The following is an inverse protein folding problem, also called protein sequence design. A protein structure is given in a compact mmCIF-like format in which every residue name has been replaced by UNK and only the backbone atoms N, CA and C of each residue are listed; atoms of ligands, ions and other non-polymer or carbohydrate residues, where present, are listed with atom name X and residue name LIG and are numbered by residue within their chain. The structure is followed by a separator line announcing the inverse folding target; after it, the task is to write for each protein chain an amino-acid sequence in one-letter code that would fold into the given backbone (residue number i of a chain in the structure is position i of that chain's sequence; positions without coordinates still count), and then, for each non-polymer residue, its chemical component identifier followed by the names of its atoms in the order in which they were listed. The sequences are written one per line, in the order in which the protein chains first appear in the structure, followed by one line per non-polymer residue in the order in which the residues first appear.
data_IF_752549043335
#
_entry.id   IF_752549043335
#
_cell.length_a   1.000
_cell.length_b   1.000
_cell.length_c   1.000
_cell.angle_alpha   90.00
_cell.angle_beta   90.00
_cell.angle_gamma   90.00
#
_symmetry.space_group_name_H-M   'P 1'
#
loop_
_entity.id
_entity.type
_entity.pdbx_description
1 polymer ?
#
# COMPACT_ATOMS: atom_id res chain seq x y z
N UNK A 1 36.03 -29.68 -20.70
CA UNK A 1 36.45 -28.38 -19.79
C UNK A 1 35.66 -27.64 -20.20
N UNK A 2 35.72 -27.01 -21.68
CA UNK A 2 34.57 -26.28 -22.12
C UNK A 2 33.58 -26.31 -22.36
N UNK A 3 33.04 -27.65 -22.33
CA UNK A 3 31.39 -27.99 -22.90
C UNK A 3 30.72 -27.77 -21.06
N UNK A 4 31.19 -28.18 -20.05
CA UNK A 4 31.10 -27.82 -18.76
C UNK A 4 30.77 -26.30 -18.54
N UNK A 5 31.82 -25.47 -18.68
CA UNK A 5 31.82 -23.88 -18.79
C UNK A 5 30.29 -23.42 -19.69
N UNK A 6 30.20 -23.60 -20.84
CA UNK A 6 29.20 -23.24 -21.94
C UNK A 6 27.67 -23.82 -21.12
N UNK A 7 27.46 -25.07 -20.30
CA UNK A 7 26.73 -25.43 -19.87
C UNK A 7 26.00 -24.83 -18.68
N UNK A 8 27.16 -24.25 -17.48
CA UNK A 8 26.64 -23.62 -16.51
C UNK A 8 26.43 -22.23 -16.81
N UNK A 9 27.17 -21.40 -18.14
CA UNK A 9 26.37 -19.91 -18.53
C UNK A 9 25.09 -20.14 -19.25
N UNK A 10 24.70 -21.52 -19.46
CA UNK A 10 23.11 -21.04 -19.86
C UNK A 10 22.34 -21.48 -18.91
N UNK A 11 22.69 -22.16 -17.76
CA UNK A 11 21.84 -23.05 -16.24
C UNK A 11 21.95 -21.34 -15.69
N UNK A 12 23.10 -20.31 -15.22
CA UNK A 12 23.08 -18.97 -14.63
C UNK A 12 22.58 -18.18 -15.35
N UNK A 13 21.99 -18.15 -16.47
CA UNK A 13 20.98 -17.31 -17.79
C UNK A 13 19.77 -17.66 -17.38
N UNK A 14 19.38 -18.81 -16.98
CA UNK A 14 18.28 -19.41 -17.11
C UNK A 14 17.92 -18.92 -15.88
N UNK A 15 18.48 -19.56 -14.67
CA UNK A 15 18.29 -19.14 -13.40
C UNK A 15 18.16 -17.62 -12.87
N UNK A 16 18.92 -16.65 -13.66
CA UNK A 16 18.71 -15.32 -13.67
C UNK A 16 17.65 -14.80 -14.39
N UNK A 17 16.99 -15.32 -15.49
CA UNK A 17 15.46 -15.03 -15.74
C UNK A 17 14.92 -15.27 -15.04
N UNK A 18 14.87 -16.44 -14.51
CA UNK A 18 13.48 -17.23 -13.51
C UNK A 18 13.50 -16.16 -12.48
N UNK A 19 14.76 -15.50 -11.85
CA UNK A 19 14.75 -14.97 -10.65
C UNK A 19 13.87 -13.48 -10.96
N UNK A 20 14.37 -13.08 -12.54
CA UNK A 20 13.49 -11.79 -13.05
C UNK A 20 12.42 -12.03 -13.16
N UNK A 21 11.45 -13.28 -13.47
CA UNK A 21 10.48 -13.33 -13.69
C UNK A 21 9.77 -13.86 -12.23
N UNK A 22 10.55 -14.59 -11.24
CA UNK A 22 9.71 -14.65 -9.76
C UNK A 22 9.92 -13.22 -9.15
N UNK A 23 10.73 -12.29 -9.66
CA UNK A 23 10.91 -10.64 -8.90
C UNK A 23 9.24 -10.36 -9.48
N UNK A 24 9.32 -10.25 -11.00
CA UNK A 24 8.40 -9.64 -11.58
C UNK A 24 6.82 -10.47 -11.44
N UNK A 25 6.49 -11.71 -11.22
CA UNK A 25 5.63 -12.28 -10.41
C UNK A 25 5.40 -12.35 -9.35
N UNK A 26 6.12 -12.02 -8.88
CA UNK A 26 6.08 -11.43 -6.99
C UNK A 26 5.86 -10.39 -6.43
N UNK A 27 4.54 -9.98 -6.76
CA UNK A 27 3.94 -8.07 -6.58
C UNK A 27 2.65 -8.00 -6.12
N UNK A 28 2.26 -8.96 -5.65
CA UNK A 28 1.36 -8.52 -4.38
C UNK A 28 1.84 -9.01 -3.09
N UNK A 29 3.04 -9.19 -2.87
CA UNK A 29 3.82 -9.15 -1.84
C UNK A 29 4.39 -7.99 -1.06
N UNK A 30 5.24 -7.07 -1.73
CA UNK A 30 5.49 -5.68 -1.45
C UNK A 30 5.40 -5.94 0.00
N UNK A 31 6.79 -6.09 0.47
CA UNK A 31 6.84 -5.59 1.93
C UNK A 31 6.23 -4.55 2.91
N UNK A 32 5.05 -4.80 3.56
CA UNK A 32 4.20 -3.66 4.00
C UNK A 32 5.08 -2.94 4.57
N UNK A 33 4.84 -1.73 5.09
CA UNK A 33 5.70 -0.91 6.10
C UNK A 33 4.70 -1.09 7.65
N UNK A 34 3.43 -1.56 7.67
CA UNK A 34 2.40 -1.89 8.30
C UNK A 34 2.64 -3.35 8.81
N UNK A 35 3.14 -4.63 8.19
CA UNK A 35 3.62 -5.49 8.24
C UNK A 35 4.93 -6.01 8.86
N UNK A 36 5.46 -5.49 8.21
CA UNK A 36 7.35 -5.97 8.07
C UNK A 36 7.90 -5.15 8.63
N UNK A 37 7.51 -3.63 8.94
CA UNK A 37 7.89 -2.47 9.58
C UNK A 37 9.50 -2.46 9.02
N UNK A 38 9.48 -2.88 7.26
CA UNK A 38 11.12 -2.49 6.53
C UNK A 38 10.42 -1.78 5.39
N UNK A 39 10.96 -0.60 4.76
CA UNK A 39 10.67 -0.27 3.41
C UNK A 39 10.78 -1.03 2.11
N UNK A 40 9.73 -1.06 1.50
CA UNK A 40 10.20 -1.91 -0.17
C UNK A 40 11.03 -0.80 -0.84
N UNK A 41 11.22 0.22 -0.19
CA UNK A 41 11.96 0.83 -1.69
C UNK A 41 13.40 1.11 -0.94
N UNK A 42 13.93 1.33 0.00
CA UNK A 42 15.24 1.49 0.47
C UNK A 42 15.72 0.36 1.28
N UNK A 43 14.91 -0.32 1.66
CA UNK A 43 14.83 -1.48 3.15
C UNK A 43 15.24 -1.55 4.59
N UNK A 44 15.30 0.36 4.52
CA UNK A 44 15.25 0.33 5.73
C UNK A 44 14.54 -0.14 6.91
N UNK A 45 14.56 -0.31 8.09
CA UNK A 45 13.93 -1.06 9.17
C UNK A 45 13.38 0.49 10.38
N UNK A 46 12.81 1.57 10.27
CA UNK A 46 12.22 2.42 11.06
C UNK A 46 11.46 2.96 10.03
N UNK A 47 10.26 2.57 10.88
CA UNK A 47 8.88 3.02 10.16
C UNK A 47 7.95 3.92 11.56
N UNK A 48 7.58 4.77 11.00
CA UNK A 48 6.37 5.75 11.86
C UNK A 48 5.62 5.23 11.83
N UNK A 49 4.32 5.54 12.81
CA UNK A 49 3.07 5.36 12.11
C UNK A 49 2.37 6.27 13.03
N UNK A 50 1.40 6.87 12.42
CA UNK A 50 0.73 8.04 12.47
C UNK A 50 -1.02 8.18 13.05
N UNK A 51 -1.32 7.84 13.89
CA UNK A 51 -2.74 7.64 13.80
C UNK A 51 -3.55 8.61 13.92
N UNK A 52 -3.34 9.97 14.33
CA UNK A 52 -4.18 11.10 14.08
C UNK A 52 -3.49 11.94 13.70
N UNK A 53 -4.12 11.83 11.91
CA UNK A 53 -3.51 13.06 10.80
C UNK A 53 -4.58 14.04 10.99
N UNK A 54 -3.98 15.39 11.29
CA UNK A 54 -4.59 16.65 11.41
C UNK A 54 -4.89 16.92 10.35
N UNK A 55 -6.07 17.25 10.06
CA UNK A 55 -6.61 18.29 8.63
C UNK A 55 -7.20 19.80 9.58
N UNK A 56 -6.23 20.95 9.02
CA UNK A 56 -6.84 22.46 9.46
C UNK A 56 -7.78 22.82 8.37
N UNK A 57 -8.94 22.63 8.80
CA UNK A 57 -10.23 23.22 8.43
C UNK A 57 -10.80 24.71 9.16
N UNK A 58 -11.00 26.07 9.02
CA UNK A 58 -11.32 27.07 9.27
C UNK A 58 -11.24 27.23 11.12
N UNK A 59 -10.14 26.74 11.23
CA UNK A 59 -9.69 26.99 12.81
C UNK A 59 -9.24 25.77 14.04
N UNK A 60 -10.38 24.66 13.57
CA UNK A 60 -10.51 23.99 14.55
C UNK A 60 -9.06 22.62 13.79
N UNK A 61 -8.66 22.02 14.57
CA UNK A 61 -7.04 20.71 14.36
C UNK A 61 -8.26 19.86 14.39
N UNK A 62 -8.86 18.93 13.63
CA UNK A 62 -9.68 17.54 13.35
C UNK A 62 -8.99 16.57 12.72
N UNK A 63 -9.39 15.29 13.79
CA UNK A 63 -8.66 14.24 12.97
C UNK A 63 -9.32 13.94 11.05
N UNK A 64 -8.28 13.48 10.15
CA UNK A 64 -8.58 13.50 8.62
C UNK A 64 -9.38 12.13 9.00
N UNK A 65 -10.42 11.66 8.36
CA UNK A 65 -11.30 11.09 8.16
C UNK A 65 -12.11 10.22 6.93
N UNK A 66 -12.03 9.21 6.83
CA UNK A 66 -12.47 8.64 5.06
C UNK A 66 -13.90 9.34 4.83
N UNK A 67 -14.42 9.53 5.30
CA UNK A 67 -15.83 9.86 5.36
C UNK A 67 -16.40 11.10 6.95
N UNK A 68 -16.96 11.94 6.12
CA UNK A 68 -17.94 13.00 7.34
C UNK A 68 -19.48 12.68 7.12
N UNK A 69 -20.23 12.31 7.91
CA UNK A 69 -21.22 12.32 7.31
C UNK A 69 -21.86 13.33 8.34
N UNK A 70 -22.86 14.24 7.47
CA UNK A 70 -23.68 15.53 8.29
C UNK A 70 -24.82 14.37 9.58
N UNK A 71 -24.90 15.33 10.72
CA UNK A 71 -25.81 14.49 11.75
C UNK A 71 -26.66 15.49 11.91
N UNK A 72 -27.54 15.75 12.42
CA UNK A 72 -28.86 16.72 13.24
C UNK A 72 -28.50 17.67 13.99
N UNK A 73 -27.27 17.56 14.86
CA UNK A 73 -26.27 18.21 15.48
C UNK A 73 -24.98 18.68 15.53
N UNK A 74 -24.75 17.68 15.16
CA UNK A 74 -22.78 17.40 14.70
C UNK A 74 -22.71 16.65 13.49
N UNK A 75 -21.19 17.06 13.25
CA UNK A 75 -20.95 16.34 12.08
C UNK A 75 -20.13 15.56 12.81
N UNK A 76 -20.45 13.49 12.13
CA UNK A 76 -19.97 12.39 12.54
C UNK A 76 -18.70 11.86 11.33
N UNK A 77 -17.43 12.37 12.12
CA UNK A 77 -16.64 11.21 11.55
C UNK A 77 -16.74 9.33 11.20
N UNK A 78 -16.44 9.18 10.23
CA UNK A 78 -16.63 7.52 10.09
C UNK A 78 -15.18 6.94 9.58
N UNK A 79 -14.86 6.10 10.16
CA UNK A 79 -13.41 5.12 10.48
C UNK A 79 -12.42 6.34 10.52
N UNK A 80 -11.25 5.79 10.46
CA UNK A 80 -9.85 6.89 10.67
C UNK A 80 -8.76 6.16 9.91
N UNK A 81 -8.29 7.31 9.35
CA UNK A 81 -6.64 7.00 8.45
C UNK A 81 -5.79 6.99 9.48
N UNK A 82 -4.73 6.30 8.98
CA UNK A 82 -3.52 5.61 9.82
C UNK A 82 -2.59 5.53 8.70
N UNK A 83 -1.24 6.05 8.94
CA UNK A 83 -0.09 6.16 7.90
C UNK A 83 0.82 5.25 8.53
N UNK A 84 1.26 4.55 7.44
CA UNK A 84 3.24 4.43 8.34
C UNK A 84 3.68 4.86 7.05
N UNK A 85 5.06 5.51 7.52
CA UNK A 85 5.98 6.30 6.97
C UNK A 85 7.23 5.68 7.24
N UNK A 86 8.01 5.28 6.39
CA UNK A 86 9.74 5.14 6.32
C UNK A 86 10.52 6.51 6.43
N UNK A 87 11.22 6.34 7.54
CA UNK A 87 11.91 7.35 7.89
C UNK A 87 12.98 7.68 7.60
N UNK A 88 13.41 6.89 6.56
CA UNK A 88 14.70 7.26 5.27
C UNK A 88 14.09 7.56 4.20
N UNK A 89 13.59 7.24 3.54
CA UNK A 89 13.21 7.85 2.01
C UNK A 89 11.77 8.63 2.04
N UNK A 90 10.86 8.44 2.88
CA UNK A 90 9.52 9.10 2.78
C UNK A 90 8.69 8.53 2.47
N UNK A 91 8.62 6.81 1.81
CA UNK A 91 7.64 6.36 1.53
C UNK A 91 6.24 6.17 2.13
N UNK A 92 4.98 6.63 1.88
CA UNK A 92 3.77 6.10 2.77
C UNK A 92 3.01 5.47 2.41
N UNK A 93 2.63 4.76 3.05
CA UNK A 93 0.93 3.84 3.19
C UNK A 93 0.04 4.25 3.80
N UNK A 94 -0.80 4.65 3.37
CA UNK A 94 -2.47 4.41 3.88
C UNK A 94 -2.85 3.93 4.22
N UNK A 95 -3.94 3.65 5.34
CA UNK A 95 -4.71 2.29 6.25
C UNK A 95 -6.15 3.34 6.79
N UNK A 96 -7.06 2.34 6.23
CA UNK A 96 -8.35 2.97 7.21
C UNK A 96 -8.37 2.07 8.04
N UNK A 97 -8.66 2.02 9.59
CA UNK A 97 -8.77 1.55 10.57
C UNK A 97 -10.34 2.21 10.72
N UNK A 98 -11.05 1.42 11.42
CA UNK A 98 -12.84 1.63 11.40
C UNK A 98 -13.23 1.10 10.05
N UNK A 99 -12.69 0.69 9.24
CA UNK A 99 -13.81 0.20 8.08
C UNK A 99 -15.40 0.17 8.32
N UNK A 100 -15.62 -1.06 9.37
CA UNK A 100 -16.69 -1.02 9.32
C UNK A 100 -17.61 -0.07 9.82
N UNK A 101 -17.12 1.01 10.36
CA UNK A 101 -18.09 2.73 10.56
C UNK A 101 -18.53 3.06 9.17
N UNK A 102 -18.09 2.33 7.86
CA UNK A 102 -18.23 3.21 6.74
C UNK A 102 -19.30 2.22 6.06
N UNK A 103 -20.66 2.84 5.87
CA UNK A 103 -21.92 2.75 5.29
C UNK A 103 -21.80 2.70 3.76
N UNK A 104 -21.90 1.19 3.79
CA UNK A 104 -21.63 0.72 2.31
C UNK A 104 -22.93 1.34 0.95
N UNK A 105 -24.23 2.03 2.02
CA UNK A 105 -25.11 2.84 0.91
C UNK A 105 -24.95 4.65 1.27
N UNK A 106 -24.00 4.86 1.55
CA UNK A 106 -24.13 6.04 1.85
C UNK A 106 -23.71 7.20 0.66
N UNK A 107 -24.22 7.74 0.36
CA UNK A 107 -24.39 8.68 -1.28
C UNK A 107 -23.25 9.35 -1.76
N UNK A 108 -21.89 9.29 -0.90
CA UNK A 108 -20.77 9.80 -1.38
C UNK A 108 -19.56 8.23 -1.40
N UNK A 109 -20.22 7.39 -1.11
CA UNK A 109 -19.84 5.74 -0.79
C UNK A 109 -19.85 4.98 -2.39
N UNK A 110 -19.19 4.11 -3.08
CA UNK A 110 -19.38 3.58 -4.35
C UNK A 110 -18.41 2.18 -4.36
N UNK A 111 -18.95 1.08 -4.43
CA UNK A 111 -18.20 -0.35 -4.17
C UNK A 111 -17.58 -0.19 -5.76
N UNK A 112 -16.40 -0.39 -6.01
CA UNK A 112 -15.77 -0.72 -7.16
C UNK A 112 -15.12 -1.78 -7.45
N UNK A 113 -15.79 -2.68 -7.58
CA UNK A 113 -15.09 -3.55 -8.05
C UNK A 113 -14.29 -3.69 -9.17
N UNK A 114 -12.63 -4.37 -8.54
CA UNK A 114 -11.95 -4.57 -9.55
C UNK A 114 -12.42 -5.55 -10.53
N UNK A 115 -11.63 -5.45 -11.13
CA UNK A 115 -11.60 -6.62 -12.64
C UNK A 115 -10.92 -8.08 -11.32
N UNK A 116 -11.32 -9.09 -11.80
CA UNK A 116 -10.73 -10.53 -11.30
C UNK A 116 -8.96 -10.11 -11.89
N UNK A 117 -8.19 -9.86 -10.47
CA UNK A 117 -6.58 -9.69 -10.57
C UNK A 117 -5.99 -9.72 -12.01
N UNK A 118 -5.87 -8.52 -11.89
CA UNK A 118 -5.71 -8.11 -13.49
C UNK A 118 -3.91 -9.03 -14.00
N UNK A 119 -4.01 -9.02 -15.13
CA UNK A 119 -2.27 -10.33 -15.51
C UNK A 119 -1.10 -9.15 -14.87
N UNK A 120 -0.17 -9.68 -14.35
CA UNK A 120 0.80 -9.19 -13.80
C UNK A 120 1.46 -8.18 -14.41
N UNK A 121 1.31 -6.92 -13.76
CA UNK A 121 1.89 -5.96 -14.51
C UNK A 121 0.99 -4.80 -14.44
N UNK A 122 -0.59 -4.86 -14.17
CA UNK A 122 -1.49 -3.59 -14.64
C UNK A 122 -1.56 -2.96 -12.82
N UNK A 123 -0.72 -2.01 -12.45
CA UNK A 123 -0.73 -0.93 -11.78
C UNK A 123 -1.20 0.55 -12.20
N UNK A 124 -1.92 1.58 -11.66
CA UNK A 124 -2.10 2.88 -12.55
C UNK A 124 -0.72 3.64 -12.24
N UNK A 125 -0.06 3.12 -12.09
CA UNK A 125 1.56 4.02 -12.46
C UNK A 125 2.51 3.17 -13.58
N UNK A 126 2.42 3.56 -14.45
CA UNK A 126 3.14 3.23 -15.80
C UNK A 126 3.88 4.58 -16.23
#
# INVERSE_FOLDING_TARGET
MHDRIAELEREIESLRARLDALAEQGAPGRTSLRIHRRCPVCDHRSVLRIERIADRSQGAIEALAPLIQPGFLEQKALGQFVVYVCRQCGLAEWYVARIEEIPLDHPSVRVAEGPPKPPEGSGPFR
#
